data_IF_131217069914
#
_entry.id   IF_131217069914
#
_cell.length_a   1.000
_cell.length_b   1.000
_cell.length_c   1.000
_cell.angle_alpha   90.00
_cell.angle_beta   90.00
_cell.angle_gamma   90.00
#
_symmetry.space_group_name_H-M   'P 1'
#
loop_
_entity.id
_entity.type
_entity.pdbx_description
1 polymer ?
#
# COMPACT_ATOMS: atom_id res chain seq x y z
N UNK A 1 -7.22 41.35 33.50
CA UNK A 1 -6.04 41.04 32.60
C UNK A 1 -5.84 39.32 33.15
N UNK A 2 -6.85 38.50 33.82
CA UNK A 2 -7.23 37.23 34.11
C UNK A 2 -7.86 36.77 32.36
N UNK A 3 -8.67 37.95 32.11
CA UNK A 3 -9.11 37.16 31.29
C UNK A 3 -9.15 37.62 29.94
N UNK A 4 -8.00 38.40 29.50
CA UNK A 4 -7.03 38.51 28.20
C UNK A 4 -6.44 36.95 28.02
N UNK A 5 -6.31 36.59 29.16
CA UNK A 5 -5.07 35.57 29.11
C UNK A 5 -5.63 33.89 28.59
N UNK A 6 -7.19 34.60 29.12
CA UNK A 6 -7.92 32.98 28.82
C UNK A 6 -8.39 32.89 27.75
N UNK A 7 -8.60 34.26 27.35
CA UNK A 7 -9.33 34.45 25.81
C UNK A 7 -7.99 34.04 25.02
N UNK A 8 -7.01 34.06 25.16
CA UNK A 8 -5.64 34.49 24.26
C UNK A 8 -5.36 32.28 24.49
N UNK A 9 -5.44 31.45 25.49
CA UNK A 9 -5.26 30.73 25.67
C UNK A 9 -6.52 29.84 24.91
N UNK A 10 -7.67 30.50 25.05
CA UNK A 10 -9.27 29.38 24.57
C UNK A 10 -9.03 29.90 22.85
N UNK A 11 -8.14 30.58 21.94
CA UNK A 11 -8.23 31.01 20.95
C UNK A 11 -6.52 30.11 20.66
N UNK A 12 -5.75 30.09 21.23
CA UNK A 12 -4.97 29.11 21.08
C UNK A 12 -4.80 27.66 20.57
N UNK A 13 -6.48 27.51 21.93
CA UNK A 13 -6.35 26.14 21.82
C UNK A 13 -8.03 25.55 20.63
N UNK A 14 -8.78 26.37 20.45
CA UNK A 14 -9.06 26.32 18.93
C UNK A 14 -8.41 26.44 18.09
N UNK A 15 -7.42 26.91 18.02
CA UNK A 15 -6.79 26.77 16.59
C UNK A 15 -5.74 25.37 16.76
N UNK A 16 -5.73 24.74 17.85
CA UNK A 16 -4.82 23.71 17.55
C UNK A 16 -5.45 22.77 17.93
N UNK A 17 -6.98 22.90 17.67
CA UNK A 17 -7.89 21.40 17.25
C UNK A 17 -8.06 21.61 16.14
N UNK A 18 -7.26 21.20 14.96
CA UNK A 18 -7.71 21.33 13.81
C UNK A 18 -9.37 21.00 13.70
N UNK A 19 -9.93 21.55 12.86
CA UNK A 19 -11.24 20.77 12.33
C UNK A 19 -10.94 19.69 11.87
N UNK A 20 -10.07 19.05 11.48
CA UNK A 20 -9.13 17.41 11.03
C UNK A 20 -9.51 16.51 11.65
N UNK A 21 -10.10 16.48 13.36
CA UNK A 21 -10.32 15.86 14.53
C UNK A 21 -11.48 14.87 14.20
N UNK A 22 -11.80 14.84 12.96
CA UNK A 22 -13.05 14.39 12.42
C UNK A 22 -12.49 13.64 10.85
N UNK A 23 -11.72 14.24 10.19
CA UNK A 23 -10.88 13.63 9.32
C UNK A 23 -9.82 12.95 9.46
N UNK A 24 -9.82 11.22 9.41
CA UNK A 24 -8.59 10.63 9.28
C UNK A 24 -8.50 10.82 7.70
N UNK A 25 -6.77 11.01 7.54
CA UNK A 25 -6.03 11.04 6.73
C UNK A 25 -4.93 9.58 6.24
N UNK A 26 -5.37 9.34 5.44
CA UNK A 26 -4.51 8.10 5.10
C UNK A 26 -3.54 8.47 4.30
N UNK A 27 -2.60 8.20 4.09
CA UNK A 27 -1.28 8.80 3.25
C UNK A 27 -0.47 7.09 2.60
N UNK A 28 -0.97 7.22 1.37
CA UNK A 28 -0.88 6.08 -0.23
C UNK A 28 0.38 6.38 -0.77
N UNK A 29 1.05 5.14 -0.64
CA UNK A 29 1.65 5.14 -2.26
C UNK A 29 1.00 4.34 -3.19
N UNK A 30 0.71 4.98 -4.77
CA UNK A 30 -0.55 4.49 -5.80
C UNK A 30 0.58 4.30 -6.71
N UNK A 31 0.47 2.02 -7.13
CA UNK A 31 1.01 2.10 -8.42
C UNK A 31 0.02 1.49 -9.15
N UNK A 32 0.48 1.00 -9.96
CA UNK A 32 -0.38 0.28 -11.09
C UNK A 32 0.48 -1.12 -11.26
N UNK A 33 -1.02 -1.89 -11.46
CA UNK A 33 -0.31 -3.74 -11.64
C UNK A 33 -1.28 -4.16 -12.82
N UNK A 34 -1.39 -4.29 -14.22
CA UNK A 34 -2.06 -4.19 -15.46
C UNK A 34 -2.82 -2.99 -15.61
N UNK A 35 -4.11 -2.57 -16.21
CA UNK A 35 -5.02 -1.41 -16.13
C UNK A 35 -5.04 -1.37 -14.78
N UNK A 36 -5.07 -1.57 -13.51
CA UNK A 36 -5.83 -1.14 -12.57
C UNK A 36 -4.52 -0.23 -11.40
N UNK A 37 -5.46 0.83 -10.57
CA UNK A 37 -4.41 1.14 -9.85
C UNK A 37 -4.56 0.86 -8.55
N UNK A 38 -3.53 0.73 -7.55
CA UNK A 38 -3.75 -0.09 -6.81
C UNK A 38 -2.54 1.22 -5.44
N UNK A 39 -3.11 0.48 -3.86
CA UNK A 39 -1.89 1.51 -3.12
C UNK A 39 -2.24 0.97 -1.97
N UNK A 40 -1.20 1.08 -1.24
CA UNK A 40 -0.74 0.72 0.24
C UNK A 40 -0.32 2.10 1.09
N UNK A 41 -0.53 1.55 2.34
CA UNK A 41 -0.10 2.60 3.12
C UNK A 41 1.19 2.61 3.30
N UNK A 42 1.74 4.12 3.30
CA UNK A 42 3.09 4.50 3.16
C UNK A 42 4.15 3.66 4.54
N UNK A 43 2.83 4.23 5.29
CA UNK A 43 3.98 3.44 6.58
C UNK A 43 4.21 1.68 6.54
N UNK A 44 3.79 1.08 5.74
CA UNK A 44 3.60 -0.31 5.74
C UNK A 44 4.76 -0.89 4.71
N UNK A 45 5.54 0.30 3.66
CA UNK A 45 6.72 0.54 3.54
C UNK A 45 8.05 0.67 4.20
N UNK A 46 8.80 -0.40 3.43
CA UNK A 46 10.27 -0.71 3.88
C UNK A 46 10.76 0.26 3.17
N UNK A 47 10.47 -0.23 1.87
CA UNK A 47 11.43 -0.01 1.02
C UNK A 47 11.10 0.07 -0.52
N UNK A 48 11.35 0.83 -1.39
CA UNK A 48 11.14 0.66 -2.60
C UNK A 48 12.23 0.94 -3.97
N UNK A 49 12.61 -0.37 -4.27
CA UNK A 49 13.90 -0.90 -4.87
C UNK A 49 13.56 -0.82 -6.39
N UNK A 50 14.90 -1.32 -7.23
CA UNK A 50 14.57 -1.43 -8.77
C UNK A 50 14.84 -3.36 -8.60
N UNK A 51 14.02 -3.77 -10.00
CA UNK A 51 14.74 -5.22 -9.36
C UNK A 51 15.93 -5.67 -9.32
N UNK A 52 15.96 -6.78 -8.61
CA UNK A 52 17.03 -7.33 -8.17
C UNK A 52 17.04 -8.89 -8.87
N UNK A 53 18.10 -9.34 -8.45
CA UNK A 53 17.95 -10.77 -9.23
C UNK A 53 17.75 -11.79 -8.06
N UNK A 54 16.92 -13.00 -8.34
CA UNK A 54 15.87 -13.54 -6.73
C UNK A 54 16.34 -14.87 -7.44
N UNK A 55 15.93 -15.36 -6.52
CA UNK A 55 16.17 -17.37 -6.59
C UNK A 55 15.41 -18.31 -5.90
N UNK A 56 14.56 -19.21 -7.65
CA UNK A 56 13.30 -19.53 -7.56
C UNK A 56 13.49 -20.57 -6.53
N UNK A 57 12.25 -20.61 -5.69
CA UNK A 57 11.97 -21.68 -5.04
C UNK A 57 10.80 -22.78 -4.96
N UNK A 58 11.35 -24.00 -4.96
CA UNK A 58 10.14 -25.41 -5.77
C UNK A 58 9.27 -25.05 -5.05
N UNK A 59 8.05 -25.96 -5.43
CA UNK A 59 6.88 -26.00 -4.61
C UNK A 59 5.98 -24.79 -3.97
N UNK A 60 6.28 -23.80 -4.57
CA UNK A 60 5.49 -22.25 -4.41
C UNK A 60 4.62 -21.77 -5.66
N UNK A 61 3.75 -21.33 -5.11
CA UNK A 61 2.43 -20.38 -6.23
C UNK A 61 3.00 -20.18 -7.24
N UNK A 62 2.68 -20.14 -8.52
CA UNK A 62 3.03 -19.17 -9.44
C UNK A 62 3.27 -17.79 -9.34
N UNK A 63 2.67 -17.26 -8.03
CA UNK A 63 3.14 -15.87 -7.79
C UNK A 63 4.25 -15.63 -7.40
N UNK A 64 4.80 -16.66 -6.60
CA UNK A 64 5.86 -16.86 -5.99
C UNK A 64 7.12 -16.93 -6.56
N UNK A 65 7.30 -15.80 -6.83
CA UNK A 65 8.67 -15.50 -7.95
C UNK A 65 10.18 -16.66 -7.28
N UNK A 66 10.32 -16.11 -6.05
CA UNK A 66 11.34 -16.71 -5.49
C UNK A 66 11.40 -16.18 -4.36
N UNK A 67 13.32 -15.84 -3.81
CA UNK A 67 13.29 -15.47 -3.10
C UNK A 67 14.73 -14.23 -3.41
N UNK A 68 15.12 -12.98 -2.60
CA UNK A 68 15.85 -11.89 -3.08
C UNK A 68 16.48 -11.57 -1.82
N UNK A 69 17.71 -11.54 -2.15
CA UNK A 69 18.65 -11.00 -1.19
C UNK A 69 18.52 -9.32 -0.73
N UNK A 70 18.03 -8.56 0.31
CA UNK A 70 18.29 -7.77 0.43
C UNK A 70 18.49 -7.11 2.14
N UNK A 71 19.41 -6.64 1.99
CA UNK A 71 20.71 -6.28 3.01
C UNK A 71 20.39 -7.00 4.20
N UNK A 72 20.98 -8.47 3.41
CA UNK A 72 20.97 -9.53 4.33
C UNK A 72 19.89 -10.38 5.01
N UNK A 73 18.85 -10.03 4.45
CA UNK A 73 17.98 -10.56 4.23
C UNK A 73 17.06 -11.05 3.47
N UNK A 74 16.63 -12.36 3.58
CA UNK A 74 16.13 -13.26 2.48
C UNK A 74 14.62 -13.10 2.56
N UNK A 75 14.06 -12.65 1.03
CA UNK A 75 12.81 -11.89 1.24
C UNK A 75 12.33 -12.52 0.12
N UNK A 76 10.85 -12.89 0.36
CA UNK A 76 10.42 -13.39 -0.50
C UNK A 76 9.67 -12.90 -1.57
N UNK A 77 9.88 -13.00 -2.74
CA UNK A 77 9.55 -11.92 -4.39
C UNK A 77 7.98 -12.51 -4.79
N UNK A 78 7.23 -11.96 -4.65
CA UNK A 78 5.54 -12.01 -5.29
C UNK A 78 4.99 -11.16 -6.56
N UNK A 79 4.81 -11.71 -7.59
CA UNK A 79 4.54 -10.74 -8.27
C UNK A 79 3.18 -10.85 -8.61
N UNK A 80 2.48 -8.94 -8.06
CA UNK A 80 1.04 -8.89 -8.02
C UNK A 80 0.35 -9.31 -9.31
N UNK A 81 0.95 -9.60 -10.47
CA UNK A 81 0.49 -9.70 -11.85
C UNK A 81 -0.21 -11.17 -11.80
N UNK A 82 0.93 -11.86 -11.47
CA UNK A 82 0.37 -13.53 -11.08
C UNK A 82 -0.73 -13.73 -10.39
N UNK A 83 -0.43 -12.90 -8.80
CA UNK A 83 -1.26 -13.49 -8.28
C UNK A 83 -2.41 -12.52 -8.18
N UNK A 84 -2.90 -11.62 -9.26
CA UNK A 84 -4.17 -10.97 -9.61
C UNK A 84 -4.53 -11.86 -10.79
N UNK A 85 -3.85 -12.84 -11.23
CA UNK A 85 -4.52 -13.64 -12.40
C UNK A 85 -4.40 -13.07 -13.74
N UNK A 86 -3.01 -12.14 -13.80
CA UNK A 86 -2.52 -11.48 -14.96
C UNK A 86 -2.07 -12.62 -15.37
N UNK A 87 -1.45 -12.05 -16.59
CA UNK A 87 -0.36 -12.74 -17.33
C UNK A 87 0.80 -12.26 -17.13
N UNK A 88 2.03 -12.82 -16.96
CA UNK A 88 3.56 -12.63 -16.36
C UNK A 88 3.68 -11.71 -17.75
N UNK A 89 4.92 -9.94 -17.70
CA UNK A 89 4.84 -9.59 -18.48
C UNK A 89 6.99 -9.27 -17.63
N UNK A 90 7.63 -9.31 -18.80
CA UNK A 90 9.27 -9.40 -18.25
C UNK A 90 9.18 -7.91 -17.90
N UNK A 91 9.75 -7.53 -16.79
CA UNK A 91 10.36 -6.12 -16.02
C UNK A 91 10.89 -5.20 -17.14
N UNK A 92 9.84 -4.10 -17.43
CA UNK A 92 10.63 -2.72 -17.51
C UNK A 92 11.37 -1.76 -17.02
N UNK A 93 11.47 -0.88 -17.43
CA UNK A 93 12.12 0.45 -17.30
C UNK A 93 11.87 0.80 -15.24
N UNK A 94 10.17 0.64 -15.91
CA UNK A 94 9.51 1.50 -14.68
C UNK A 94 9.16 0.22 -13.37
N UNK A 95 9.34 -1.15 -13.95
CA UNK A 95 8.92 -1.79 -12.83
C UNK A 95 9.76 -1.59 -11.52
N UNK A 96 9.31 -1.85 -10.59
CA UNK A 96 9.52 -1.46 -9.20
C UNK A 96 9.32 -2.97 -8.22
N UNK A 97 9.66 -3.23 -7.11
CA UNK A 97 9.73 -3.93 -5.98
C UNK A 97 9.58 -2.77 -4.96
N UNK A 98 7.94 -3.23 -4.58
CA UNK A 98 7.96 -3.03 -3.27
C UNK A 98 7.92 -3.73 -1.78
N UNK A 99 8.74 -3.50 -1.09
CA UNK A 99 9.38 -4.03 0.28
C UNK A 99 8.30 -3.74 0.91
N UNK A 100 7.31 -4.59 1.24
CA UNK A 100 6.10 -4.14 2.81
C UNK A 100 6.56 -4.98 3.85
N UNK A 101 6.92 -4.53 4.87
CA UNK A 101 7.21 -5.18 6.20
C UNK A 101 6.00 -5.20 7.49
N UNK A 102 5.70 -5.89 8.06
CA UNK A 102 4.49 -5.78 8.95
C UNK A 102 5.46 -6.70 10.09
N UNK A 103 6.07 -5.81 11.80
CA UNK A 103 6.61 -6.34 12.65
C UNK A 103 7.86 -7.47 11.72
N UNK A 104 8.17 -8.55 12.11
CA UNK A 104 9.10 -9.68 11.46
C UNK A 104 8.94 -9.94 10.25
N UNK A 105 7.48 -9.78 9.45
CA UNK A 105 7.30 -10.49 8.07
C UNK A 105 7.60 -9.52 6.98
N UNK A 106 8.45 -9.87 5.76
CA UNK A 106 8.40 -9.20 4.89
C UNK A 106 8.39 -10.12 3.69
N UNK A 107 7.63 -9.22 2.87
CA UNK A 107 7.89 -9.76 1.07
C UNK A 107 8.01 -8.33 0.15
N UNK A 108 8.70 -8.68 -0.93
CA UNK A 108 8.62 -8.08 -1.95
C UNK A 108 7.67 -8.30 -2.87
N UNK A 109 6.96 -6.88 -3.53
CA UNK A 109 6.38 -7.54 -4.53
C UNK A 109 6.19 -6.63 -5.60
N UNK A 110 6.42 -7.39 -6.87
CA UNK A 110 6.18 -6.41 -8.01
C UNK A 110 5.45 -6.01 -8.57
N UNK A 111 5.56 -5.11 -9.12
CA UNK A 111 4.74 -3.86 -9.61
C UNK A 111 5.19 -3.27 -11.10
N UNK A 112 4.06 -2.49 -11.89
CA UNK A 112 4.41 -2.30 -12.86
C UNK A 112 4.79 -1.45 -13.01
N UNK A 113 4.79 0.02 -12.56
CA UNK A 113 4.47 1.46 -12.17
C UNK A 113 4.99 1.89 -10.91
N UNK A 114 5.20 2.72 -10.55
CA UNK A 114 5.01 3.67 -9.83
C UNK A 114 4.05 4.97 -9.81
N UNK A 115 2.86 5.11 -9.42
CA UNK A 115 2.19 6.50 -10.09
C UNK A 115 2.73 7.69 -9.18
N UNK A 116 2.09 7.72 -7.42
CA UNK A 116 2.17 8.62 -7.45
C UNK A 116 2.36 8.50 -5.27
N UNK A 117 2.76 9.83 -4.60
CA UNK A 117 1.97 9.01 -3.30
C UNK A 117 0.45 10.43 -3.01
N UNK A 118 -0.06 9.65 -2.24
CA UNK A 118 -1.66 10.21 -2.22
C UNK A 118 -2.27 10.28 -0.86
N UNK A 119 -2.90 10.95 -0.96
CA UNK A 119 -2.92 11.12 0.67
C UNK A 119 -5.32 11.52 0.45
N UNK A 120 -6.03 10.68 1.08
CA UNK A 120 -6.92 10.17 1.00
C UNK A 120 -7.93 10.32 2.41
N UNK A 121 -8.55 11.27 2.75
CA UNK A 121 -9.28 11.10 3.58
C UNK A 121 -10.17 9.81 3.94
N UNK A 122 -10.10 9.01 4.83
CA UNK A 122 -11.04 7.80 5.47
C UNK A 122 -12.36 7.76 5.21
N UNK A 123 -13.00 8.87 4.97
CA UNK A 123 -14.77 9.16 5.00
C UNK A 123 -14.60 9.08 3.50
N UNK A 124 -13.58 9.41 2.63
CA UNK A 124 -14.12 9.24 1.29
C UNK A 124 -13.40 7.99 0.18
N UNK A 125 -12.99 7.40 1.30
CA UNK A 125 -13.23 5.68 0.86
C UNK A 125 -13.92 5.01 1.05
N UNK A 126 -14.72 4.59 -0.10
CA UNK A 126 -15.71 3.31 -0.32
C UNK A 126 -15.23 2.25 0.57
N UNK A 127 -15.79 1.37 1.25
CA UNK A 127 -15.54 0.05 1.42
C UNK A 127 -15.80 -1.15 0.02
N UNK A 128 -15.52 -2.10 0.24
CA UNK A 128 -15.49 -2.70 -1.21
C UNK A 128 -16.75 -3.52 -0.61
N UNK A 129 -17.74 -3.56 -2.07
CA UNK A 129 -18.74 -4.17 -1.93
C UNK A 129 -18.50 -5.92 -1.62
N UNK A 130 -19.35 -6.47 -1.27
CA UNK A 130 -19.17 -8.20 -1.70
C UNK A 130 -19.12 -8.95 -2.50
N UNK A 131 -19.62 -7.93 -3.59
CA UNK A 131 -19.38 -8.48 -4.65
C UNK A 131 -17.97 -8.48 -5.65
N UNK A 132 -17.51 -7.80 -5.27
CA UNK A 132 -16.23 -7.45 -5.97
C UNK A 132 -14.96 -8.35 -5.61
N UNK A 133 -14.55 -8.79 -4.22
CA UNK A 133 -13.84 -9.56 -3.89
C UNK A 133 -13.87 -11.51 -3.77
N UNK A 134 -13.50 -11.99 -4.47
CA UNK A 134 -13.25 -13.19 -3.72
C UNK A 134 -12.20 -13.63 -2.53
N UNK A 135 -11.77 -12.26 -2.09
CA UNK A 135 -10.71 -12.16 -1.01
C UNK A 135 -11.14 -10.87 -0.13
N UNK A 136 -12.03 -11.12 0.58
CA UNK A 136 -12.67 -10.50 1.76
C UNK A 136 -11.54 -9.07 2.37
N UNK A 137 -10.78 -10.01 2.62
CA UNK A 137 -9.99 -9.44 3.45
C UNK A 137 -8.43 -8.48 2.75
N UNK A 138 -8.40 -8.85 1.58
CA UNK A 138 -6.74 -8.29 0.75
C UNK A 138 -7.37 -6.53 0.10
N UNK A 139 -8.62 -6.76 0.19
CA UNK A 139 -8.98 -4.82 0.15
C UNK A 139 -9.70 -4.08 1.09
N UNK A 140 -8.93 -3.26 1.57
CA UNK A 140 -9.14 -2.37 2.39
C UNK A 140 -10.71 -1.49 1.93
N UNK A 141 -10.62 -0.57 0.80
CA UNK A 141 -11.83 -0.15 0.03
C UNK A 141 -10.96 0.30 -1.03
N UNK A 142 -12.05 1.23 -1.41
CA UNK A 142 -11.70 1.92 -2.76
C UNK A 142 -11.95 3.78 -2.65
N UNK A 143 -10.64 4.15 -2.94
CA UNK A 143 -10.58 5.60 -3.31
C UNK A 143 -10.39 5.91 -4.49
N UNK A 144 -10.74 7.10 -4.52
CA UNK A 144 -11.06 8.36 -5.82
C UNK A 144 -10.33 9.44 -5.83
N UNK A 145 -9.51 9.39 -6.83
CA UNK A 145 -8.29 10.71 -6.53
C UNK A 145 -8.64 11.05 -7.95
N UNK A 146 -8.84 12.79 -8.58
CA UNK A 146 -9.24 12.86 -9.42
C UNK A 146 -10.65 12.06 -10.75
N UNK A 147 -10.12 11.82 -11.59
CA UNK A 147 -10.79 10.57 -12.43
C UNK A 147 -10.36 9.19 -12.44
N UNK A 148 -9.81 8.57 -11.03
CA UNK A 148 -8.93 7.76 -10.92
C UNK A 148 -9.48 6.77 -10.24
N UNK A 149 -9.52 5.72 -9.83
CA UNK A 149 -10.33 4.99 -9.14
C UNK A 149 -8.86 4.04 -8.69
N UNK A 150 -8.68 4.26 -6.88
CA UNK A 150 -7.49 3.56 -6.36
C UNK A 150 -7.81 2.16 -5.26
N UNK A 151 -7.57 1.47 -5.33
CA UNK A 151 -7.76 -0.04 -4.98
C UNK A 151 -6.46 0.12 -3.52
N UNK A 152 -7.50 0.33 -2.66
CA UNK A 152 -6.35 0.07 -1.22
C UNK A 152 -6.31 -1.17 -0.92
N UNK A 153 -4.88 -1.49 -0.78
CA UNK A 153 -4.71 -2.80 -0.39
C UNK A 153 -4.70 -2.88 1.52
N UNK A 154 -4.99 -4.13 1.78
CA UNK A 154 -4.72 -4.07 3.38
C UNK A 154 -2.90 -5.13 2.85
N UNK A 155 -1.73 -4.19 3.77
CA UNK A 155 -0.53 -4.97 3.61
C UNK A 155 -0.45 -6.21 4.36
N UNK A 156 -1.27 -6.26 5.92
CA UNK A 156 -0.88 -7.72 6.75
C UNK A 156 -1.47 -8.65 5.77
N UNK A 157 -2.65 -8.32 5.21
CA UNK A 157 -3.33 -9.10 4.39
C UNK A 157 -2.17 -9.98 2.97
N UNK A 158 -1.68 -9.14 2.38
CA UNK A 158 -0.30 -9.17 1.28
C UNK A 158 0.70 -10.26 1.80
N UNK A 159 0.99 -9.54 3.10
CA UNK A 159 1.88 -10.60 3.52
C UNK A 159 1.79 -12.20 4.30
N UNK A 160 0.13 -12.73 4.76
CA UNK A 160 -0.46 -13.75 5.21
C UNK A 160 -0.19 -14.91 3.72
N UNK A 161 -0.49 -14.18 3.10
CA UNK A 161 -0.21 -14.82 1.68
C UNK A 161 0.59 -15.52 1.09
N UNK A 162 1.55 -15.14 1.73
CA UNK A 162 3.21 -15.79 0.91
C UNK A 162 3.19 -17.01 0.74
N UNK A 163 2.83 -17.53 1.55
CA UNK A 163 3.22 -19.19 1.49
C UNK A 163 2.18 -19.58 1.55
#
# INVERSE_FOLDING_TARGET
>A
MSNQLQDVLQKQQAQKKPPVETENVIQLVAFVVGSEEFAVPILSIQEIIKPLEYTRVPGVPNYVLGVFNMRGWVVPLINLRLKFGLPYEKPTEDTRYIVIRNQEERAGFVIDRLTEAVRIKESDIDPTPETISQDENLIYGVGKRDDRIITILRPEELLKRTF
#
